data_IF_704049877708
#
_entry.id   IF_704049877708
#
_cell.length_a   1.000
_cell.length_b   1.000
_cell.length_c   1.000
_cell.angle_alpha   90.00
_cell.angle_beta   90.00
_cell.angle_gamma   90.00
#
_symmetry.space_group_name_H-M   'P 1'
#
loop_
_entity.id
_entity.type
_entity.pdbx_description
1 polymer ?
#
# COMPACT_ATOMS: atom_id res chain seq x y z
N UNK A 1 7.44 10.90 6.80
CA UNK A 1 7.75 10.82 7.94
C UNK A 1 7.41 9.30 8.65
N UNK A 2 8.54 8.95 9.08
CA UNK A 2 8.45 7.58 9.91
C UNK A 2 9.09 8.15 11.07
N UNK A 3 7.95 8.07 12.42
CA UNK A 3 8.30 8.36 13.78
C UNK A 3 8.04 7.68 14.90
N UNK A 4 9.59 7.43 15.59
CA UNK A 4 9.89 6.38 16.85
C UNK A 4 9.51 7.11 18.22
N UNK A 5 8.26 6.72 18.51
CA UNK A 5 8.23 6.77 19.51
C UNK A 5 8.00 6.47 21.13
N UNK A 6 9.14 5.12 20.88
CA UNK A 6 9.34 4.40 21.96
C UNK A 6 10.51 4.96 23.05
N UNK A 7 10.92 6.08 22.64
CA UNK A 7 11.19 6.99 23.48
C UNK A 7 11.11 8.52 23.07
N UNK A 8 9.89 9.38 23.99
CA UNK A 8 9.45 10.38 24.16
C UNK A 8 10.23 11.64 24.30
N UNK A 9 11.29 11.39 24.73
CA UNK A 9 12.41 12.93 25.25
C UNK A 9 13.51 12.83 24.21
N UNK A 10 13.94 11.46 23.18
CA UNK A 10 14.51 11.35 22.31
C UNK A 10 13.88 11.01 21.27
N UNK A 11 12.75 11.33 20.42
CA UNK A 11 12.37 10.98 19.11
C UNK A 11 13.27 10.95 18.03
N UNK A 12 13.46 9.65 17.35
CA UNK A 12 13.93 9.48 16.00
C UNK A 12 12.40 9.65 14.90
N UNK A 13 12.72 10.70 14.42
CA UNK A 13 12.52 10.96 12.94
C UNK A 13 13.26 10.28 11.59
N UNK A 14 12.77 9.60 10.74
CA UNK A 14 12.94 9.40 9.28
C UNK A 14 12.46 9.93 8.37
N UNK A 15 12.68 11.25 7.25
CA UNK A 15 12.42 11.15 6.27
C UNK A 15 12.55 10.52 5.27
N UNK A 16 11.57 9.72 4.23
CA UNK A 16 11.50 9.09 3.19
C UNK A 16 10.59 9.80 2.01
N UNK A 17 11.58 9.61 0.95
CA UNK A 17 11.38 10.19 -0.12
C UNK A 17 10.75 8.60 -1.21
N UNK A 18 8.95 8.90 -0.35
CA UNK A 18 8.22 8.06 -1.02
C UNK A 18 7.82 8.75 -2.42
N UNK A 19 7.04 9.71 -2.51
CA UNK A 19 5.70 10.14 -4.01
C UNK A 19 5.54 11.47 -3.22
N UNK A 20 5.00 12.24 -3.68
CA UNK A 20 3.97 13.53 -3.88
C UNK A 20 2.60 13.01 -3.58
N UNK A 21 2.02 14.09 -3.08
CA UNK A 21 0.65 13.60 -2.26
C UNK A 21 0.21 11.98 -1.85
N UNK A 22 0.97 11.74 -0.98
CA UNK A 22 0.42 10.99 0.05
C UNK A 22 -0.96 11.32 1.03
N UNK A 23 -1.59 10.16 0.51
CA UNK A 23 -2.99 10.47 1.27
C UNK A 23 -2.79 9.99 2.33
N UNK A 24 -3.95 8.29 1.81
CA UNK A 24 -3.71 7.23 3.34
C UNK A 24 -3.25 6.07 3.21
N UNK A 25 -3.46 5.25 3.90
CA UNK A 25 -2.75 4.03 3.91
C UNK A 25 -3.05 2.74 4.51
N UNK A 26 -2.24 1.85 5.09
CA UNK A 26 -2.98 0.68 6.15
C UNK A 26 -1.58 0.05 6.04
N UNK A 27 -1.35 -0.92 6.90
CA UNK A 27 -0.48 -2.12 6.84
C UNK A 27 -0.82 -3.36 6.33
N UNK A 28 0.37 -4.06 5.74
CA UNK A 28 -0.15 -5.33 5.13
C UNK A 28 -0.17 -6.47 6.53
N UNK A 29 -1.28 -7.69 6.18
CA UNK A 29 -1.08 -8.20 7.04
C UNK A 29 -0.24 -8.97 8.53
N UNK A 30 0.92 -8.73 8.44
CA UNK A 30 2.38 -9.18 9.06
C UNK A 30 2.16 -7.96 9.84
N UNK A 31 2.00 -6.33 9.48
CA UNK A 31 2.00 -5.05 10.13
C UNK A 31 3.31 -4.39 9.81
N UNK A 32 4.08 -5.50 9.31
CA UNK A 32 5.70 -4.76 8.55
C UNK A 32 5.79 -3.81 7.78
N UNK A 33 4.96 -3.78 6.42
CA UNK A 33 4.71 -3.10 5.57
C UNK A 33 4.07 -1.83 5.75
N UNK A 34 4.10 -0.42 5.36
CA UNK A 34 2.71 0.83 4.98
C UNK A 34 2.76 0.96 3.83
N UNK A 35 1.34 0.31 3.35
CA UNK A 35 1.57 0.50 1.75
C UNK A 35 0.52 2.02 1.96
N UNK A 36 0.91 2.81 0.78
CA UNK A 36 0.45 4.01 1.24
C UNK A 36 0.18 5.03 -0.59
N UNK A 37 -1.01 5.30 -1.13
CA UNK A 37 -1.53 5.92 -1.59
C UNK A 37 -0.94 7.17 -1.82
N UNK A 38 -0.31 7.47 -3.00
CA UNK A 38 0.03 8.85 -3.59
C UNK A 38 -1.31 8.95 -4.90
N UNK A 39 -2.12 9.65 -4.17
CA UNK A 39 -3.62 8.95 -4.41
C UNK A 39 -3.83 10.27 -6.50
N UNK A 40 -3.49 11.02 -6.15
CA UNK A 40 -3.16 12.73 -7.53
C UNK A 40 -2.24 11.83 -8.58
N UNK A 41 -1.06 11.01 -8.13
CA UNK A 41 -0.46 10.08 -9.17
C UNK A 41 -0.49 8.69 -9.55
N UNK A 42 -1.87 8.45 -8.99
CA UNK A 42 -2.21 6.97 -9.37
C UNK A 42 -1.39 5.99 -8.90
N UNK A 43 -0.65 5.70 -7.96
CA UNK A 43 0.41 5.23 -7.41
C UNK A 43 0.11 4.67 -6.22
N UNK A 44 1.25 3.58 -5.79
CA UNK A 44 1.58 3.11 -4.15
C UNK A 44 2.82 3.40 -4.40
N UNK A 45 3.01 3.67 -2.59
CA UNK A 45 4.49 3.54 -2.19
C UNK A 45 4.23 2.20 -1.11
N UNK A 46 5.54 1.73 -0.60
CA UNK A 46 5.47 0.37 0.13
C UNK A 46 6.73 1.29 1.21
N UNK A 47 6.71 0.82 2.22
CA UNK A 47 7.64 1.16 3.37
C UNK A 47 7.94 0.00 4.48
N UNK A 48 8.83 -0.33 4.57
CA UNK A 48 9.10 -1.07 5.48
C UNK A 48 9.43 -0.40 6.67
N UNK A 49 8.85 -0.70 7.78
CA UNK A 49 8.59 -0.08 8.62
C UNK A 49 9.41 -0.36 9.87
N UNK A 50 10.23 -1.76 9.86
CA UNK A 50 11.52 -2.50 10.45
C UNK A 50 12.77 -1.70 9.90
N UNK A 51 12.83 -1.82 9.17
CA UNK A 51 14.01 -1.01 8.23
C UNK A 51 13.84 0.25 8.00
N UNK A 52 12.64 0.98 8.10
CA UNK A 52 12.60 2.72 7.77
C UNK A 52 12.84 3.23 6.73
N UNK A 53 12.70 2.16 5.65
CA UNK A 53 12.99 1.92 4.19
C UNK A 53 12.06 2.33 3.00
N UNK A 54 11.93 2.85 2.46
CA UNK A 54 10.77 2.74 1.30
C UNK A 54 11.64 1.55 0.26
N UNK A 55 10.73 0.59 0.23
CA UNK A 55 10.77 -0.71 -0.82
C UNK A 55 10.67 -0.38 -2.28
N UNK A 56 9.06 0.30 -2.76
CA UNK A 56 9.05 0.90 -3.78
C UNK A 56 8.22 1.45 -3.91
N UNK A 57 7.80 2.19 -4.88
CA UNK A 57 6.34 2.68 -5.52
C UNK A 57 6.28 2.53 -7.18
N UNK A 58 4.96 1.92 -7.12
CA UNK A 58 4.32 1.56 -8.75
C UNK A 58 3.02 1.93 -8.96
N UNK A 59 3.03 1.94 -9.89
CA UNK A 59 1.62 2.16 -9.82
C UNK A 59 0.08 1.37 -10.17
N UNK A 60 -0.92 1.69 -9.73
CA UNK A 60 -2.20 0.69 -9.21
C UNK A 60 -3.07 0.11 -10.78
N UNK A 61 -2.58 1.00 -11.56
CA UNK A 61 -3.24 0.65 -12.75
C UNK A 61 -5.38 0.91 -12.80
N UNK A 62 -5.34 1.65 -11.70
CA UNK A 62 -6.97 2.76 -11.97
C UNK A 62 -6.42 4.20 -11.21
N UNK A 63 -7.47 4.71 -10.97
CA UNK A 63 -7.16 6.25 -10.80
C UNK A 63 -7.83 7.02 -9.92
N UNK A 64 -6.46 7.72 -8.97
CA UNK A 64 -7.22 8.09 -7.29
C UNK A 64 -7.02 6.89 -6.79
N UNK A 65 -6.07 5.73 -6.76
CA UNK A 65 -6.51 5.37 -5.44
C UNK A 65 -6.43 5.41 -3.77
N UNK A 66 -7.44 4.96 -3.68
CA UNK A 66 -8.15 5.59 -2.00
C UNK A 66 -8.69 4.29 -0.95
N UNK A 67 -7.40 3.06 -0.60
CA UNK A 67 -7.72 2.42 -0.04
C UNK A 67 -8.19 2.50 1.79
N UNK A 68 -8.60 3.62 2.14
CA UNK A 68 -8.48 4.13 3.81
C UNK A 68 -7.22 3.28 4.25
N UNK A 69 -7.75 2.28 4.68
CA UNK A 69 -6.46 1.23 5.35
C UNK A 69 -6.22 -0.17 4.23
N UNK A 70 -7.06 0.00 3.53
CA UNK A 70 -6.81 -1.19 2.46
C UNK A 70 -7.63 -2.46 3.12
N UNK A 71 -7.60 -3.14 2.45
CA UNK A 71 -8.03 -4.81 2.73
C UNK A 71 -6.68 -5.55 1.91
N UNK A 72 -6.45 -6.76 3.54
CA UNK A 72 -6.00 -7.74 3.39
C UNK A 72 -6.03 -8.76 3.20
N UNK A 73 -6.11 -9.92 2.15
CA UNK A 73 -6.42 -11.22 1.45
C UNK A 73 -5.85 -12.04 1.41
N UNK A 74 -5.89 -13.09 1.73
CA UNK A 74 -5.19 -14.61 1.66
C UNK A 74 -5.46 -15.04 -0.11
N UNK A 75 -4.75 -14.27 -1.16
CA UNK A 75 -5.03 -15.00 -2.89
C UNK A 75 -4.99 -16.12 -2.78
N UNK A 76 -5.72 -17.26 -2.73
CA UNK A 76 -5.62 -18.60 -3.41
C UNK A 76 -4.04 -19.03 -4.25
N UNK A 77 -4.09 -18.03 -5.38
CA UNK A 77 -3.33 -18.41 -6.67
C UNK A 77 -1.26 -17.21 -6.02
N UNK A 78 -2.08 -16.00 -5.37
CA UNK A 78 -1.07 -14.99 -5.45
C UNK A 78 -0.42 -15.48 -3.94
N UNK A 79 -0.84 -15.61 -2.60
CA UNK A 79 -0.63 -15.51 -1.56
C UNK A 79 -1.02 -14.53 -1.06
N UNK A 80 -0.44 -13.87 0.50
CA UNK A 80 -0.85 -12.80 0.97
C UNK A 80 -0.88 -11.73 0.22
N UNK A 81 -1.97 -10.56 -0.01
CA UNK A 81 -2.15 -9.57 -1.04
C UNK A 81 -2.85 -8.48 -0.24
N UNK A 82 -2.55 -7.09 -0.47
CA UNK A 82 -3.17 -6.16 0.22
C UNK A 82 -4.02 -5.52 -1.04
N UNK A 83 -5.31 -5.03 -0.59
CA UNK A 83 -6.04 -4.55 -2.27
C UNK A 83 -6.41 -2.94 -1.78
N UNK A 84 -6.97 -2.10 -2.51
CA UNK A 84 -7.14 -0.53 -2.91
C UNK A 84 -8.57 -0.77 -3.89
N UNK A 85 -9.45 0.10 -3.59
CA UNK A 85 -10.42 0.63 -4.82
C UNK A 85 -9.68 1.80 -5.15
N UNK A 86 -10.74 2.47 -6.13
CA UNK A 86 -10.10 3.61 -7.04
C UNK A 86 -11.69 4.93 -6.97
N UNK A 87 -11.03 6.38 -6.79
CA UNK A 87 -11.89 7.25 -6.65
C UNK A 87 -12.30 7.43 -8.14
N UNK A 88 -11.63 7.37 -8.73
CA UNK A 88 -11.72 7.75 -10.50
C UNK A 88 -12.17 6.55 -11.40
N UNK A 89 -12.39 5.61 -10.83
CA UNK A 89 -13.00 4.34 -11.93
C UNK A 89 -13.30 3.29 -10.93
N UNK A 90 -13.95 1.90 -11.59
CA UNK A 90 -13.90 0.96 -11.05
C UNK A 90 -12.90 -0.55 -10.86
N UNK A 91 -11.98 -0.13 -11.06
CA UNK A 91 -10.91 -0.64 -10.54
C UNK A 91 -10.50 -1.11 -9.12
N UNK A 92 -10.72 -2.29 -8.94
CA UNK A 92 -9.71 -2.93 -7.41
C UNK A 92 -8.67 -3.47 -7.79
N UNK A 93 -7.78 -3.38 -6.95
CA UNK A 93 -6.24 -3.88 -7.37
C UNK A 93 -5.93 -4.60 -6.22
N UNK A 94 -5.13 -5.28 -6.44
CA UNK A 94 -4.39 -6.43 -5.24
C UNK A 94 -2.98 -6.39 -5.53
N UNK A 95 -2.20 -6.07 -4.60
CA UNK A 95 -0.85 -6.07 -4.67
C UNK A 95 -0.33 -7.17 -3.55
N UNK A 96 0.64 -7.83 -4.14
CA UNK A 96 1.60 -9.16 -3.00
C UNK A 96 2.01 -8.59 -2.14
N UNK A 97 1.86 -8.86 -0.56
CA UNK A 97 2.68 -8.38 -0.13
C UNK A 97 3.90 -9.05 1.35
N UNK A 98 4.31 -10.37 0.17
CA UNK A 98 5.23 -11.24 0.86
C UNK A 98 6.52 -11.45 0.27
N UNK A 99 6.91 -10.69 0.21
CA UNK A 99 8.74 -11.13 0.19
C UNK A 99 9.18 -12.06 0.21
N UNK A 100 8.85 -12.72 1.45
CA UNK A 100 9.30 -13.93 1.87
C UNK A 100 9.06 -15.20 1.00
N UNK A 101 7.86 -15.94 0.90
CA UNK A 101 7.32 -16.87 1.06
C UNK A 101 6.87 -16.56 -0.69
N UNK A 102 6.43 -15.50 -1.59
CA UNK A 102 5.67 -15.00 -2.52
C UNK A 102 6.71 -14.49 -3.37
N UNK A 103 8.24 -14.36 -3.04
CA UNK A 103 9.35 -12.97 -4.14
C UNK A 103 8.90 -12.71 -5.39
N UNK A 104 8.28 -13.50 -6.14
CA UNK A 104 7.68 -13.02 -7.55
C UNK A 104 6.61 -12.43 -7.45
N UNK A 105 5.39 -12.25 -6.65
CA UNK A 105 4.27 -11.32 -6.25
C UNK A 105 4.91 -10.00 -5.81
N UNK A 106 5.91 -10.39 -4.81
CA UNK A 106 5.79 -9.01 -4.08
C UNK A 106 5.92 -7.77 -4.52
N UNK A 107 5.00 -6.73 -4.15
CA UNK A 107 5.11 -5.49 -4.12
C UNK A 107 4.84 -5.33 -5.98
N UNK A 108 4.40 -6.20 -6.20
CA UNK A 108 3.48 -5.89 -7.83
C UNK A 108 2.18 -5.72 -7.92
N UNK A 109 1.21 -5.67 -8.47
CA UNK A 109 0.32 -5.16 -9.13
C UNK A 109 -0.26 -6.94 -9.69
N UNK A 110 -0.56 -7.83 -8.45
CA UNK A 110 -0.67 -9.19 -9.38
C UNK A 110 -2.07 -9.46 -9.86
N UNK A 111 -3.39 -8.39 -9.62
CA UNK A 111 -4.73 -8.68 -9.99
C UNK A 111 -5.56 -7.30 -9.74
N UNK A 112 -6.39 -7.41 -11.24
CA UNK A 112 -6.78 -6.25 -11.19
C UNK A 112 -8.36 -6.62 -11.65
N UNK A 113 -9.77 -5.95 -11.04
CA UNK A 113 -10.87 -6.49 -10.91
C UNK A 113 -11.69 -5.36 -11.31
N UNK A 114 -12.73 -5.45 -12.29
CA UNK A 114 -13.82 -4.25 -11.77
C UNK A 114 -14.95 -4.50 -10.99
N UNK A 115 -14.82 -3.51 -10.08
CA UNK A 115 -16.33 -3.96 -8.91
C UNK A 115 -16.90 -2.27 -8.70
N UNK A 116 -18.15 -2.33 -7.27
CA UNK A 116 -18.33 -1.29 -6.98
C UNK A 116 -17.51 -0.03 -6.17
N UNK A 117 -16.11 -0.31 -6.42
CA UNK A 117 -15.23 0.83 -6.00
C UNK A 117 -14.86 2.13 -6.53
N UNK A 118 -15.70 2.52 -7.70
CA UNK A 118 -16.09 3.44 -8.46
C UNK A 118 -16.65 4.99 -7.62
N UNK A 119 -14.99 5.66 -7.15
CA UNK A 119 -16.24 6.51 -5.87
C UNK A 119 -16.49 6.43 -4.57
N UNK A 120 -16.15 5.08 -4.43
CA UNK A 120 -15.88 4.59 -2.86
C UNK A 120 -14.45 5.44 -2.36
N UNK A 121 -14.66 5.86 -1.03
CA UNK A 121 -13.96 6.11 0.29
C UNK A 121 -13.29 5.05 0.70
N UNK A 122 -13.92 3.91 0.64
CA UNK A 122 -12.93 2.17 1.66
C UNK A 122 -13.23 1.39 0.01
N UNK A 123 -12.47 0.29 0.82
CA UNK A 123 -12.48 -1.27 -0.19
C UNK A 123 -13.14 -2.00 0.90
#
# INVERSE_FOLDING_TARGET
LLVDYSDLKNLKVKDIEAERFLHDGGFDSTKRYFLVAANARNKLAVVDTKEGKLVGVFETKGEKPHPGRGANILHPKFGPVWATSHLGDETITFVGTDPAGHPEQAWKVVQTVKGQGGGSLFI
#
